data_IF_400492767141
#
_entry.id   IF_400492767141
#
_cell.length_a   1.000
_cell.length_b   1.000
_cell.length_c   1.000
_cell.angle_alpha   90.00
_cell.angle_beta   90.00
_cell.angle_gamma   90.00
#
_symmetry.space_group_name_H-M   'P 1'
#
loop_
_entity.id
_entity.type
_entity.pdbx_description
1 polymer ?
#
# COMPACT_ATOMS: atom_id res chain seq x y z
N UNK A 1 -10.03 -0.27 6.78
CA UNK A 1 -8.85 -0.83 6.97
C UNK A 1 -8.74 -1.66 5.71
N UNK A 2 -7.79 -1.26 4.61
CA UNK A 2 -7.45 -1.75 3.36
C UNK A 2 -5.86 -2.14 3.10
N UNK A 3 -5.69 -2.46 1.78
CA UNK A 3 -4.13 -2.18 1.72
C UNK A 3 -3.23 -1.34 2.08
N UNK A 4 -3.69 -0.21 2.18
CA UNK A 4 -2.80 0.67 3.04
C UNK A 4 -2.52 0.45 4.34
N UNK A 5 -3.92 0.26 5.32
CA UNK A 5 -3.57 -0.53 6.52
C UNK A 5 -2.52 -1.94 6.51
N UNK A 6 -2.90 -2.80 5.75
CA UNK A 6 -1.62 -3.78 5.80
C UNK A 6 -0.28 -3.71 5.72
N UNK A 7 -0.10 -2.59 4.60
CA UNK A 7 1.09 -1.79 4.34
C UNK A 7 1.76 -1.26 5.50
N UNK A 8 0.97 -0.61 6.23
CA UNK A 8 1.37 -0.04 7.59
C UNK A 8 1.89 -1.11 8.66
N UNK A 9 0.78 -2.28 8.51
CA UNK A 9 1.60 -2.92 9.35
C UNK A 9 2.48 -4.00 9.15
N UNK A 10 3.32 -4.22 7.71
CA UNK A 10 4.06 -4.72 7.38
C UNK A 10 5.40 -3.74 7.84
N UNK A 11 5.16 -2.34 7.44
CA UNK A 11 6.07 -1.18 8.21
C UNK A 11 6.13 -1.44 8.88
N UNK A 12 5.47 -1.29 10.42
CA UNK A 12 5.25 -1.24 11.77
C UNK A 12 6.20 -2.49 12.30
N UNK A 13 6.40 -3.94 11.41
CA UNK A 13 6.84 -5.01 12.27
C UNK A 13 8.33 -5.06 11.28
N UNK A 14 8.86 -4.47 11.07
CA UNK A 14 10.39 -4.09 10.15
C UNK A 14 10.28 -4.39 9.20
N UNK A 15 9.26 -4.58 7.81
CA UNK A 15 9.55 -4.96 6.99
C UNK A 15 8.94 -3.88 6.07
N UNK A 16 9.16 -2.65 6.11
CA UNK A 16 8.79 -1.34 5.17
C UNK A 16 9.88 -1.39 4.10
N UNK A 17 10.76 -2.29 3.99
CA UNK A 17 11.96 -2.68 2.89
C UNK A 17 10.87 -3.12 1.70
N UNK A 18 10.50 -4.60 2.06
CA UNK A 18 10.16 -5.22 1.40
C UNK A 18 8.85 -4.49 0.75
N UNK A 19 7.90 -3.91 1.57
CA UNK A 19 6.66 -2.49 1.07
C UNK A 19 7.33 -1.97 0.06
N UNK A 20 8.86 -1.02 0.44
CA UNK A 20 8.79 -0.11 -0.77
C UNK A 20 9.50 -1.07 -1.85
N UNK A 21 9.73 -1.64 -2.15
CA UNK A 21 10.25 -2.30 -2.93
C UNK A 21 9.04 -3.39 -4.06
N UNK A 22 7.83 -3.13 -2.95
CA UNK A 22 6.16 -3.42 -3.83
C UNK A 22 6.13 -1.84 -4.43
N UNK A 23 5.90 -1.24 -3.59
CA UNK A 23 5.10 0.02 -3.88
C UNK A 23 6.13 0.82 -4.77
N UNK A 24 7.80 0.88 -5.18
CA UNK A 24 8.41 1.35 -5.99
C UNK A 24 7.81 0.55 -7.48
N UNK A 25 8.82 1.13 -7.98
CA UNK A 25 9.03 0.61 -9.69
C UNK A 25 10.15 -0.40 -9.88
N UNK A 26 10.55 -0.88 -8.86
CA UNK A 26 11.96 -1.89 -8.68
C UNK A 26 11.32 -3.47 -8.68
N UNK A 27 12.01 -4.53 -8.72
CA UNK A 27 11.81 -5.72 -8.81
C UNK A 27 11.19 -5.70 -6.91
N UNK A 28 9.89 -6.19 -7.24
CA UNK A 28 9.09 -6.20 -6.06
C UNK A 28 9.64 -8.19 -5.35
N UNK A 29 10.16 -7.76 -4.45
CA UNK A 29 10.75 -8.67 -3.72
C UNK A 29 9.79 -10.11 -2.95
N UNK A 30 9.69 -11.39 -3.12
CA UNK A 30 8.74 -12.10 -2.38
C UNK A 30 8.83 -11.97 -0.99
N UNK A 31 8.00 -12.22 -0.42
CA UNK A 31 8.10 -12.49 1.08
C UNK A 31 7.30 -14.14 0.89
N UNK A 32 7.47 -14.17 2.43
CA UNK A 32 6.84 -15.83 2.58
C UNK A 32 5.81 -16.08 3.91
N UNK A 33 5.34 -17.30 3.42
CA UNK A 33 3.69 -17.02 4.32
C UNK A 33 3.76 -16.73 5.46
N UNK A 34 5.28 -17.47 6.55
CA UNK A 34 5.76 -16.68 7.71
C UNK A 34 6.06 -15.28 7.96
N UNK A 35 6.51 -14.83 7.09
CA UNK A 35 6.60 -13.17 7.50
C UNK A 35 5.19 -12.59 7.44
N UNK A 36 3.95 -12.69 6.36
CA UNK A 36 2.50 -12.72 6.34
C UNK A 36 2.23 -12.69 7.82
N UNK A 37 1.99 -14.30 8.06
CA UNK A 37 1.74 -14.58 9.63
C UNK A 37 2.14 -13.77 10.85
N UNK A 38 3.31 -13.73 10.61
CA UNK A 38 4.16 -12.53 11.44
C UNK A 38 3.52 -10.91 11.62
N UNK A 39 3.41 -10.49 10.40
CA UNK A 39 2.85 -9.16 10.17
C UNK A 39 1.39 -9.38 10.49
N UNK A 40 0.55 -10.07 10.03
CA UNK A 40 -1.06 -9.79 10.25
C UNK A 40 -1.51 -10.09 11.48
N UNK A 41 -0.84 -11.71 12.20
CA UNK A 41 -0.75 -12.25 13.17
C UNK A 41 -1.74 -13.51 12.17
N UNK A 42 -1.38 -14.54 13.31
CA UNK A 42 -2.49 -16.04 12.92
C UNK A 42 -4.01 -15.49 12.84
N UNK A 43 -4.63 -15.11 13.43
CA UNK A 43 -5.83 -14.57 13.60
C UNK A 43 -6.54 -14.02 12.50
N UNK A 44 -6.08 -13.38 11.95
CA UNK A 44 -6.50 -12.71 10.46
C UNK A 44 -6.04 -13.46 9.66
N UNK A 45 -4.78 -14.22 9.64
CA UNK A 45 -4.79 -15.38 8.22
C UNK A 45 -6.11 -16.15 8.34
N UNK A 46 -6.26 -16.69 9.43
CA UNK A 46 -7.29 -17.84 10.00
C UNK A 46 -8.81 -16.89 9.33
N UNK A 47 -8.92 -15.96 9.71
CA UNK A 47 -10.00 -15.28 9.25
C UNK A 47 -10.67 -15.23 7.76
N UNK A 48 -9.57 -14.80 7.36
CA UNK A 48 -9.36 -14.28 5.46
C UNK A 48 -9.44 -16.02 4.72
N UNK A 49 -8.68 -17.11 5.65
CA UNK A 49 -8.56 -18.62 5.19
C UNK A 49 -10.00 -19.43 5.50
N UNK A 50 -10.91 -18.34 6.57
CA UNK A 50 -11.95 -19.10 6.55
C UNK A 50 -13.20 -18.43 5.89
N UNK A 51 -13.23 -17.20 5.27
CA UNK A 51 -14.07 -16.36 3.99
C UNK A 51 -13.67 -16.75 3.27
N UNK A 52 -12.41 -17.50 2.72
CA UNK A 52 -11.92 -18.15 1.42
C UNK A 52 -12.17 -19.32 1.18
N UNK A 53 -12.39 -19.79 2.44
CA UNK A 53 -12.73 -21.55 2.54
C UNK A 53 -11.71 -22.77 2.08
N UNK A 54 -10.64 -22.00 2.66
CA UNK A 54 -9.25 -22.44 2.63
C UNK A 54 -8.61 -22.62 4.05
N UNK A 55 -7.71 -23.51 4.14
CA UNK A 55 -6.71 -23.42 5.02
C UNK A 55 -5.36 -22.53 4.90
N UNK A 56 -5.13 -22.03 6.36
CA UNK A 56 -4.36 -20.33 6.81
C UNK A 56 -3.26 -20.97 6.08
N UNK A 57 -2.90 -21.93 6.31
CA UNK A 57 -1.44 -22.02 5.47
C UNK A 57 -1.56 -21.65 4.15
N UNK A 58 -2.73 -22.42 3.23
CA UNK A 58 -2.93 -22.02 1.64
C UNK A 58 -3.23 -20.59 1.58
N UNK A 59 -3.80 -19.96 2.21
CA UNK A 59 -4.02 -18.45 2.94
C UNK A 59 -2.95 -17.58 2.41
N UNK A 60 -1.42 -18.15 3.51
CA UNK A 60 -0.25 -16.83 3.69
C UNK A 60 -0.03 -17.47 2.45
N UNK A 61 0.13 -18.84 1.57
CA UNK A 61 0.88 -19.37 0.48
C UNK A 61 0.34 -18.05 -0.78
N UNK A 62 -1.37 -17.96 -0.82
CA UNK A 62 -1.99 -16.72 -1.74
C UNK A 62 -1.05 -15.70 -1.62
N UNK A 63 -1.61 -15.23 -0.47
CA UNK A 63 -1.42 -13.91 -0.14
C UNK A 63 0.41 -13.59 -0.06
N UNK A 64 0.95 -14.49 -0.22
CA UNK A 64 2.37 -13.95 -0.30
C UNK A 64 3.21 -13.88 -1.87
N UNK A 65 2.06 -14.36 -2.41
CA UNK A 65 2.84 -14.25 -4.19
C UNK A 65 1.66 -13.39 -4.54
N UNK A 66 0.23 -13.36 -4.20
CA UNK A 66 -0.42 -11.76 -4.49
C UNK A 66 0.26 -10.48 -4.51
N UNK A 67 0.09 -9.91 -2.81
CA UNK A 67 0.25 -9.11 -2.26
C UNK A 67 1.55 -8.33 -3.15
N UNK A 68 2.89 -8.93 -3.20
CA UNK A 68 3.65 -7.82 -4.20
C UNK A 68 3.08 -7.55 -5.35
N UNK A 69 2.38 -8.21 -6.28
CA UNK A 69 1.99 -8.04 -7.03
C UNK A 69 0.65 -7.48 -7.24
N UNK A 70 -0.13 -7.23 -6.40
CA UNK A 70 -1.19 -6.68 -6.13
C UNK A 70 -1.00 -5.04 -5.66
N UNK A 71 0.22 -4.72 -5.06
CA UNK A 71 0.70 -3.45 -4.67
C UNK A 71 1.33 -2.93 -5.88
N UNK A 72 2.40 -3.43 -6.59
CA UNK A 72 2.79 -2.90 -7.58
C UNK A 72 2.08 -2.64 -8.70
N UNK A 73 0.66 -2.83 -8.76
CA UNK A 73 -0.11 -2.73 -9.99
C UNK A 73 -1.14 -1.78 -9.49
N UNK A 74 -1.21 -1.31 -8.05
CA UNK A 74 -2.05 -0.32 -7.65
C UNK A 74 -0.69 0.87 -7.35
N UNK A 75 1.05 0.53 -7.85
CA UNK A 75 1.45 1.60 -7.33
C UNK A 75 2.54 1.74 -8.42
N UNK A 76 1.57 2.23 -9.91
CA UNK A 76 2.65 1.96 -11.26
C UNK A 76 3.56 3.10 -11.10
N UNK A 77 3.38 4.43 -10.42
CA UNK A 77 4.15 5.67 -10.09
C UNK A 77 4.85 5.23 -9.49
N UNK A 78 5.28 4.30 -8.82
CA UNK A 78 6.31 4.44 -7.23
C UNK A 78 5.82 4.94 -6.28
N UNK A 79 4.21 5.12 -5.96
CA UNK A 79 3.55 6.18 -4.72
C UNK A 79 2.33 5.20 -4.78
N UNK A 80 1.86 4.92 -3.56
CA UNK A 80 0.53 4.68 -3.52
C UNK A 80 -0.37 5.79 -3.19
N UNK A 81 -1.69 5.73 -4.11
CA UNK A 81 -2.63 7.05 -4.38
C UNK A 81 -2.68 7.25 -3.30
N UNK A 82 -1.61 8.80 -2.48
CA UNK A 82 -2.46 9.41 -1.81
C UNK A 82 -3.84 10.19 -1.97
N UNK A 83 -4.88 10.09 -1.10
CA UNK A 83 -5.77 11.03 -1.25
C UNK A 83 -5.35 12.86 -1.52
N UNK A 84 -4.01 13.38 -1.27
CA UNK A 84 -2.95 14.24 -1.55
C UNK A 84 -3.29 14.97 -2.44
N UNK A 85 -2.83 14.14 -3.43
CA UNK A 85 -2.75 14.91 -5.03
C UNK A 85 -4.32 15.92 -5.87
N UNK A 86 -5.35 15.48 -4.99
CA UNK A 86 -6.04 16.47 -5.28
C UNK A 86 -6.64 17.70 -4.39
N UNK A 87 -5.80 17.05 -2.99
CA UNK A 87 -6.22 18.60 -2.38
C UNK A 87 -5.12 19.79 -2.87
N UNK A 88 -3.90 18.94 -2.91
CA UNK A 88 -2.80 19.72 -3.29
C UNK A 88 -3.04 20.52 -4.65
N UNK A 89 -3.77 19.69 -5.75
CA UNK A 89 -3.87 20.48 -7.14
C UNK A 89 -4.86 21.24 -7.05
N UNK A 90 -5.91 20.97 -6.09
CA UNK A 90 -7.37 22.25 -5.97
C UNK A 90 -6.62 23.23 -5.01
N UNK A 91 -5.45 23.31 -4.16
CA UNK A 91 -4.97 24.70 -3.49
C UNK A 91 -4.38 25.25 -4.47
N UNK A 92 -3.23 24.49 -5.44
CA UNK A 92 -2.64 25.28 -6.38
C UNK A 92 -3.09 26.05 -7.41
N UNK A 93 -4.24 25.85 -7.81
CA UNK A 93 -5.32 26.64 -8.85
C UNK A 93 -5.66 27.95 -7.85
N UNK A 94 -6.15 27.55 -7.01
CA UNK A 94 -6.43 28.37 -6.13
C UNK A 94 -5.82 29.64 -5.85
N UNK A 95 -4.00 29.49 -5.45
CA UNK A 95 -3.42 30.55 -5.27
C UNK A 95 -3.02 30.74 -6.51
N UNK A 96 -3.03 30.01 -7.69
CA UNK A 96 -2.82 31.09 -8.72
C UNK A 96 -3.85 32.02 -9.64
N UNK A 97 -5.06 31.69 -9.06
CA UNK A 97 -6.20 32.67 -8.99
C UNK A 97 -5.93 33.76 -8.45
N UNK A 98 -5.34 33.64 -6.88
CA UNK A 98 -5.31 34.59 -6.16
C UNK A 98 -3.90 35.82 -6.27
N UNK A 99 -2.81 35.22 -6.85
CA UNK A 99 -1.81 35.92 -7.30
C UNK A 99 -1.84 36.81 -8.34
N UNK A 100 -2.51 36.88 -9.16
CA UNK A 100 -2.62 37.50 -10.36
C UNK A 100 -3.06 38.75 -10.90
N UNK A 101 -3.65 39.30 -9.56
CA UNK A 101 -4.24 40.62 -9.59
C UNK A 101 -3.77 42.21 -9.07
N UNK A 102 -1.99 42.10 -8.63
CA UNK A 102 -1.69 43.35 -7.85
C UNK A 102 -0.25 43.48 -8.66
N UNK A 103 -0.17 43.69 -9.98
CA UNK A 103 0.96 44.77 -10.35
C UNK A 103 -0.12 45.74 -11.16
N UNK A 104 -0.42 46.86 -10.31
CA UNK A 104 -0.23 48.14 -11.56
C UNK A 104 -0.12 49.25 -10.59
N UNK A 105 0.56 49.81 -10.84
CA UNK A 105 1.59 51.48 -10.75
C UNK A 105 0.19 52.00 -10.33
#
# INVERSE_FOLDING_TARGET
>A
GGLAGLLQCFQQKGLGGLVSSWVGTGQNIPISPDQIQHVLGSDQVKQLAAKAGMSPEAAGNVLSQLLPTLVDKLTPNGEMPQHSTLLETGMSILQSMGKSGTNAA
#
